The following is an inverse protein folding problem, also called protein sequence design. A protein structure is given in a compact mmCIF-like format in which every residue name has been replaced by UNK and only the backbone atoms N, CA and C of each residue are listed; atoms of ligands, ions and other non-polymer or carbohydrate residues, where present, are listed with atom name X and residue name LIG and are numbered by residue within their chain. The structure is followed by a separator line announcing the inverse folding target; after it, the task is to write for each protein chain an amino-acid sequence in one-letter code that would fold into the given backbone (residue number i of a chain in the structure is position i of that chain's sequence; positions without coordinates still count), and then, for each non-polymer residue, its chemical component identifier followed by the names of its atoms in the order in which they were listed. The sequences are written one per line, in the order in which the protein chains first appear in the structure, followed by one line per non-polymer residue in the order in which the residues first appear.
data_IF_332670035914
#
_entry.id   IF_332670035914
#
_cell.length_a   1.000
_cell.length_b   1.000
_cell.length_c   1.000
_cell.angle_alpha   90.00
_cell.angle_beta   90.00
_cell.angle_gamma   90.00
#
_symmetry.space_group_name_H-M   'P 1'
#
loop_
_entity.id
_entity.type
_entity.pdbx_description
1 polymer ?
#
# COMPACT_ATOMS: atom_id res chain seq x y z
N UNK A 1 -6.01 31.79 17.39
CA UNK A 1 -4.48 32.14 16.92
C UNK A 1 -4.02 30.44 16.57
N UNK A 2 -3.60 30.11 15.26
CA UNK A 2 -3.03 29.08 15.28
C UNK A 2 -1.71 28.84 15.11
N UNK A 3 -0.90 27.99 15.71
CA UNK A 3 0.39 27.74 15.88
C UNK A 3 0.73 27.59 14.39
N UNK A 4 1.66 28.21 13.60
CA UNK A 4 2.11 27.87 12.14
C UNK A 4 3.45 26.96 12.36
N UNK A 5 3.70 25.74 12.32
CA UNK A 5 4.33 24.67 12.65
C UNK A 5 5.67 24.69 11.08
N UNK A 6 6.30 25.99 11.54
CA UNK A 6 7.63 25.57 10.34
C UNK A 6 8.26 24.85 10.66
N UNK A 7 8.57 23.52 9.74
CA UNK A 7 8.65 22.52 9.62
C UNK A 7 10.31 22.93 9.08
N UNK A 8 11.44 22.90 9.47
CA UNK A 8 12.85 23.45 8.95
C UNK A 8 13.41 22.27 8.58
N UNK A 9 13.21 22.11 6.80
CA UNK A 9 13.84 21.33 6.73
C UNK A 9 15.29 20.82 6.55
N UNK A 10 16.15 21.63 7.09
CA UNK A 10 17.83 21.58 6.85
C UNK A 10 18.44 20.86 7.89
N UNK A 11 17.71 20.49 8.74
CA UNK A 11 18.71 19.79 10.00
C UNK A 11 17.70 17.99 10.21
N UNK A 12 17.06 17.49 9.39
CA UNK A 12 16.33 15.88 9.70
C UNK A 12 17.80 15.63 9.22
N UNK A 13 18.92 15.60 10.10
CA UNK A 13 19.52 13.49 10.14
C UNK A 13 18.91 12.46 10.46
N UNK A 14 18.76 11.89 9.60
CA UNK A 14 17.94 10.47 9.08
C UNK A 14 17.68 9.34 10.23
N UNK A 15 18.76 9.48 11.10
CA UNK A 15 18.91 8.45 12.09
C UNK A 15 18.47 9.19 13.30
N UNK A 16 17.59 10.35 13.72
CA UNK A 16 17.72 11.47 14.69
C UNK A 16 15.94 11.34 15.34
N UNK A 17 15.24 10.04 14.31
CA UNK A 17 13.62 9.62 15.10
C UNK A 17 13.85 8.71 15.84
N UNK A 18 13.92 9.08 17.34
CA UNK A 18 13.84 8.36 17.80
C UNK A 18 12.32 7.49 18.27
N UNK A 19 12.45 5.97 19.01
CA UNK A 19 10.84 5.61 18.47
C UNK A 19 10.05 6.04 19.68
N UNK A 20 10.05 6.62 20.37
CA UNK A 20 9.30 7.76 21.26
C UNK A 20 8.57 9.06 20.15
N UNK A 21 9.57 9.56 19.40
CA UNK A 21 9.04 10.31 18.50
C UNK A 21 8.26 10.29 17.19
N UNK A 22 8.82 8.61 16.97
CA UNK A 22 7.68 8.45 16.06
C UNK A 22 6.50 7.88 16.66
N UNK A 23 6.25 7.16 17.81
CA UNK A 23 5.33 7.39 18.39
C UNK A 23 4.29 8.38 18.82
N UNK A 24 4.59 9.16 19.19
CA UNK A 24 4.14 10.31 19.59
C UNK A 24 3.36 11.11 18.02
N UNK A 25 4.13 11.26 17.19
CA UNK A 25 3.75 11.91 15.48
C UNK A 25 3.00 10.84 15.16
N UNK A 26 2.77 9.55 15.16
CA UNK A 26 1.45 8.51 14.58
C UNK A 26 0.45 8.98 15.65
N UNK A 27 0.42 8.63 17.09
CA UNK A 27 -0.32 8.75 18.08
C UNK A 27 -1.35 10.26 17.49
N UNK A 28 -0.58 11.88 17.45
CA UNK A 28 -0.94 13.31 16.63
C UNK A 28 -1.67 12.36 15.51
N UNK A 29 -1.21 12.13 14.45
CA UNK A 29 -1.87 12.14 13.53
C UNK A 29 -3.37 10.92 13.78
N UNK A 30 -2.92 9.75 14.15
CA UNK A 30 -4.30 8.88 13.90
C UNK A 30 -5.22 9.59 14.55
N UNK A 31 -4.83 10.74 16.16
CA UNK A 31 -6.05 11.71 16.83
C UNK A 31 -6.94 12.61 15.78
N UNK A 32 -5.67 13.15 14.93
CA UNK A 32 -6.18 14.30 14.26
C UNK A 32 -7.62 13.80 13.32
N UNK A 33 -6.87 12.65 12.28
CA UNK A 33 -7.97 11.88 11.37
C UNK A 33 -8.99 11.22 11.75
N UNK A 34 -9.23 11.58 13.39
CA UNK A 34 -10.13 10.68 14.31
C UNK A 34 -10.31 8.71 13.67
N UNK A 35 -9.18 8.28 14.09
CA UNK A 35 -8.60 7.31 13.17
C UNK A 35 -9.68 5.75 14.26
N UNK A 36 -10.55 5.05 13.53
CA UNK A 36 -10.66 4.02 14.09
C UNK A 36 -10.13 2.59 14.01
N UNK A 37 -10.03 1.71 14.49
CA UNK A 37 -9.10 0.64 13.89
C UNK A 37 -10.26 -0.28 13.00
N UNK A 38 -9.15 -0.30 12.10
CA UNK A 38 -10.12 -0.80 10.50
C UNK A 38 -10.22 -2.53 11.09
N UNK A 39 -11.24 -2.78 10.25
CA UNK A 39 -11.97 -4.01 10.45
C UNK A 39 -11.72 -4.69 9.17
N UNK A 40 -10.79 -5.68 9.54
CA UNK A 40 -10.48 -6.68 8.17
C UNK A 40 -11.34 -7.59 7.48
N UNK A 41 -12.31 -7.15 6.71
CA UNK A 41 -13.22 -8.18 6.00
C UNK A 41 -12.45 -9.47 5.11
N UNK A 42 -12.58 -10.28 5.41
CA UNK A 42 -11.93 -11.37 4.28
C UNK A 42 -13.39 -11.45 3.18
N UNK A 43 -12.65 -11.41 2.03
CA UNK A 43 -13.68 -11.47 0.92
C UNK A 43 -12.94 -12.58 -0.25
N UNK A 44 -13.10 -13.91 0.48
CA UNK A 44 -12.44 -15.37 -0.13
C UNK A 44 -12.72 -14.55 -1.90
N UNK A 45 -13.88 -14.99 -2.35
CA UNK A 45 -14.34 -14.68 -3.78
C UNK A 45 -13.49 -13.85 -4.27
N UNK A 46 -13.42 -12.25 -3.96
CA UNK A 46 -12.68 -11.40 -4.86
C UNK A 46 -11.14 -11.57 -4.73
N UNK A 47 -10.68 -12.41 -3.39
CA UNK A 47 -9.18 -12.72 -3.20
C UNK A 47 -8.67 -13.84 -4.65
N UNK A 48 -9.57 -14.69 -5.16
CA UNK A 48 -9.24 -15.41 -5.50
C UNK A 48 -9.39 -15.10 -6.88
N UNK A 49 -10.43 -14.17 -7.27
CA UNK A 49 -10.53 -13.56 -8.59
C UNK A 49 -9.12 -12.50 -8.88
N UNK A 50 -9.01 -11.91 -7.84
CA UNK A 50 -7.25 -10.83 -8.02
C UNK A 50 -6.49 -12.01 -8.47
N UNK A 51 -6.32 -12.92 -7.68
CA UNK A 51 -5.19 -14.14 -8.17
C UNK A 51 -5.05 -14.52 -8.97
N UNK A 52 -6.14 -15.37 -9.68
CA UNK A 52 -6.28 -15.42 -11.07
C UNK A 52 -5.86 -14.19 -12.10
N UNK A 53 -6.22 -13.03 -12.05
CA UNK A 53 -5.37 -12.15 -12.72
C UNK A 53 -4.44 -11.66 -12.72
N UNK A 54 -3.47 -12.06 -11.65
CA UNK A 54 -2.03 -11.95 -11.23
C UNK A 54 -1.70 -13.43 -12.04
N UNK A 55 -1.95 -14.04 -11.94
CA UNK A 55 -1.67 -15.40 -12.55
C UNK A 55 -1.36 -15.44 -13.79
N UNK A 56 -2.30 -14.82 -14.68
CA UNK A 56 -1.67 -14.90 -15.89
C UNK A 56 -1.05 -13.57 -16.30
N UNK A 57 -1.15 -12.72 -15.75
CA UNK A 57 -0.02 -11.98 -15.86
C UNK A 57 1.51 -12.26 -15.53
N UNK A 58 1.64 -12.87 -14.67
CA UNK A 58 2.83 -13.40 -13.50
C UNK A 58 3.19 -14.87 -14.41
N UNK A 59 2.48 -15.36 -15.28
CA UNK A 59 3.11 -16.59 -16.22
C UNK A 59 3.38 -16.01 -17.72
N UNK A 60 2.76 -14.59 -18.09
CA UNK A 60 3.11 -14.34 -19.70
C UNK A 60 4.36 -13.53 -19.31
N UNK A 61 4.62 -13.18 -17.83
CA UNK A 61 6.10 -12.47 -17.85
C UNK A 61 6.93 -13.39 -16.96
N UNK A 62 7.02 -14.49 -16.82
CA UNK A 62 7.74 -15.20 -16.20
C UNK A 62 8.51 -14.73 -14.91
N UNK A 63 7.08 -14.26 -14.15
CA UNK A 63 7.21 -14.08 -13.27
C UNK A 63 7.30 -15.22 -11.19
N UNK A 64 8.02 -14.73 -10.25
CA UNK A 64 7.88 -15.62 -9.47
C UNK A 64 6.18 -15.49 -8.56
N UNK A 65 6.06 -16.67 -8.72
CA UNK A 65 4.24 -17.27 -8.61
C UNK A 65 4.05 -17.64 -7.26
N UNK A 66 5.07 -17.50 -5.86
CA UNK A 66 5.12 -17.61 -4.74
C UNK A 66 4.51 -16.52 -3.67
N UNK A 67 4.67 -15.40 -4.27
CA UNK A 67 4.26 -14.37 -3.72
C UNK A 67 2.78 -13.50 -4.02
N UNK A 68 2.26 -14.02 -5.34
CA UNK A 68 1.14 -13.31 -5.58
C UNK A 68 -0.10 -13.94 -4.83
N UNK A 69 -0.12 -15.12 -4.18
CA UNK A 69 -1.48 -15.04 -3.31
C UNK A 69 -1.41 -14.21 -2.38
N UNK A 70 -0.58 -13.30 -1.52
CA UNK A 70 0.03 -12.71 -0.38
C UNK A 70 -0.68 -11.48 -1.24
N UNK A 71 -0.16 -10.76 -2.67
CA UNK A 71 -0.56 -9.92 -3.14
C UNK A 71 -1.72 -9.50 -3.14
N UNK A 72 -2.14 -10.51 -3.85
CA UNK A 72 -4.04 -10.62 -4.06
C UNK A 72 -4.65 -10.60 -2.91
N UNK A 73 -4.46 -10.93 -1.51
CA UNK A 73 -4.83 -10.84 -0.52
C UNK A 73 -4.71 -9.13 0.11
N UNK A 74 -3.56 -8.94 0.16
CA UNK A 74 -2.92 -7.89 0.25
C UNK A 74 -3.60 -6.45 -0.68
N UNK A 75 -4.16 -6.24 -1.76
CA UNK A 75 -4.81 -5.72 -2.80
C UNK A 75 -6.33 -5.77 -2.18
N UNK A 76 -7.16 -6.79 -2.01
CA UNK A 76 -8.40 -6.98 -1.86
C UNK A 76 -8.49 -5.96 -0.27
N UNK A 77 -7.73 -6.47 0.94
CA UNK A 77 -7.51 -5.75 2.24
C UNK A 77 -7.37 -4.27 1.90
N UNK A 78 -6.47 -3.68 1.11
CA UNK A 78 -6.09 -2.37 0.91
C UNK A 78 -7.61 -1.85 0.46
N UNK A 79 -7.92 -2.15 -0.87
CA UNK A 79 -9.29 -1.55 -1.57
C UNK A 79 -10.94 -1.48 -0.40
N UNK A 80 -10.96 -2.38 0.29
CA UNK A 80 -11.92 -2.65 1.32
C UNK A 80 -11.88 -1.68 2.21
N UNK A 81 -10.24 -1.22 2.90
CA UNK A 81 -9.88 -0.25 3.66
C UNK A 81 -9.77 1.09 3.19
N UNK A 82 -9.51 1.36 1.92
CA UNK A 82 -9.53 2.65 1.32
C UNK A 82 -10.72 3.33 0.71
N UNK A 83 -11.13 2.17 0.02
CA UNK A 83 -12.43 2.55 -0.58
C UNK A 83 -14.15 2.09 -0.43
N UNK A 84 -13.86 1.82 1.24
CA UNK A 84 -15.27 0.89 1.40
C UNK A 84 -16.43 1.10 0.81
N UNK A 85 -16.90 2.81 0.30
CA UNK A 85 -18.09 2.79 -0.38
C UNK A 85 -18.41 3.12 -1.74
N UNK A 86 -17.15 2.27 -2.22
CA UNK A 86 -17.57 1.84 -4.13
C UNK A 86 -18.58 0.87 -4.17
N UNK A 87 -18.83 0.35 -5.05
CA UNK A 87 -19.27 -0.76 -5.94
C UNK A 87 -18.70 -2.19 -5.67
N UNK A 88 -19.12 -2.93 -5.72
CA UNK A 88 -18.34 -4.55 -5.78
C UNK A 88 -17.48 -4.21 -6.95
N UNK A 89 -18.25 -3.92 -8.27
CA UNK A 89 -17.52 -4.08 -9.49
C UNK A 89 -16.32 -3.15 -9.78
N UNK A 90 -16.72 -2.08 -9.27
CA UNK A 90 -15.61 -1.11 -9.24
C UNK A 90 -14.41 -1.70 -8.21
N UNK A 91 -14.76 -1.95 -7.12
CA UNK A 91 -13.52 -2.60 -5.99
C UNK A 91 -12.72 -3.68 -6.88
N UNK A 92 -13.15 -4.71 -7.41
CA UNK A 92 -13.05 -5.53 -8.12
C UNK A 92 -11.47 -4.88 -9.45
N UNK A 93 -12.44 -3.93 -10.00
CA UNK A 93 -11.44 -3.53 -11.02
C UNK A 93 -10.13 -3.14 -10.01
N UNK A 94 -9.95 -1.89 -9.27
CA UNK A 94 -8.99 -1.12 -8.31
C UNK A 94 -8.15 -2.57 -7.55
N UNK A 95 -9.02 -3.60 -7.10
CA UNK A 95 -7.87 -4.32 -6.11
C UNK A 95 -6.91 -5.55 -7.26
N UNK A 96 -7.84 -5.37 -8.57
CA UNK A 96 -6.71 -5.61 -9.83
C UNK A 96 -5.31 -4.76 -9.90
N UNK A 97 -5.79 -3.57 -10.18
CA UNK A 97 -4.25 -2.99 -10.80
C UNK A 97 -3.83 -2.66 -9.11
N UNK A 98 -4.07 -2.77 -8.16
CA UNK A 98 -3.27 -2.37 -7.17
C UNK A 98 -2.47 -3.88 -6.80
N UNK A 99 -3.12 -5.00 -7.18
CA UNK A 99 -2.09 -6.41 -7.09
C UNK A 99 -0.93 -5.72 -8.52
N UNK A 100 -0.96 -5.37 -9.78
CA UNK A 100 -0.24 -5.34 -10.61
C UNK A 100 1.06 -4.57 -10.12
N UNK A 101 0.09 -3.25 -9.68
CA UNK A 101 1.61 -2.35 -8.93
C UNK A 101 2.57 -2.67 -7.70
N UNK A 102 2.03 -3.61 -6.89
CA UNK A 102 2.39 -4.30 -6.05
C UNK A 102 3.54 -5.46 -6.51
N UNK A 103 3.36 -6.14 -7.66
CA UNK A 103 3.92 -6.95 -8.60
C UNK A 103 5.30 -6.44 -9.31
N UNK A 104 4.77 -5.20 -9.87
CA UNK A 104 5.43 -3.99 -10.51
C UNK A 104 6.76 -3.59 -9.55
N UNK A 105 6.32 -3.32 -8.26
CA UNK A 105 7.62 -2.94 -7.36
C UNK A 105 7.91 -4.23 -6.48
N UNK A 106 7.63 -5.36 -6.43
CA UNK A 106 8.36 -6.29 -6.36
C UNK A 106 9.78 -6.77 -7.40
N UNK A 107 8.70 -6.92 -8.39
CA UNK A 107 10.00 -7.05 -10.02
C UNK A 107 10.90 -5.85 -9.82
N UNK A 108 10.63 -4.88 -9.73
CA UNK A 108 11.57 -3.93 -10.39
C UNK A 108 12.76 -3.67 -9.14
N UNK A 109 12.20 -3.59 -8.01
CA UNK A 109 13.70 -3.77 -6.44
C UNK A 109 14.33 -5.09 -7.18
N UNK A 110 14.23 -6.05 -7.24
CA UNK A 110 14.94 -7.41 -8.00
C UNK A 110 15.25 -7.46 -9.01
N UNK A 111 15.14 -6.35 -9.97
CA UNK A 111 15.58 -6.18 -11.28
C UNK A 111 16.73 -5.19 -11.20
N UNK A 112 16.54 -4.07 -10.15
CA UNK A 112 17.47 -2.57 -10.35
C UNK A 112 17.68 -2.35 -8.72
N UNK A 113 18.86 -2.66 -7.71
CA UNK A 113 18.52 -2.76 -6.39
C UNK A 113 18.63 -1.47 -5.85
N UNK A 114 19.04 -0.53 -7.25
CA UNK A 114 19.51 0.62 -6.87
C UNK A 114 18.36 1.92 -7.36
N UNK A 115 17.57 1.50 -7.52
CA UNK A 115 16.46 2.32 -7.91
C UNK A 115 15.33 2.45 -7.31
N UNK A 116 15.24 2.71 -5.72
CA UNK A 116 14.51 2.89 -4.92
C UNK A 116 13.62 3.93 -5.01
N UNK A 117 13.45 5.18 -5.52
CA UNK A 117 13.32 6.24 -5.97
C UNK A 117 11.81 6.29 -7.11
N UNK A 118 11.80 4.76 -7.95
CA UNK A 118 10.44 5.53 -9.37
C UNK A 118 9.19 5.41 -8.88
N UNK A 119 9.04 5.00 -7.98
CA UNK A 119 7.52 4.31 -7.53
C UNK A 119 6.40 4.98 -6.66
N UNK A 120 7.31 5.42 -5.77
CA UNK A 120 6.30 6.73 -5.26
C UNK A 120 5.42 7.37 -5.46
N UNK A 121 5.41 7.96 -6.70
CA UNK A 121 4.82 9.26 -7.53
C UNK A 121 3.33 8.41 -7.78
N UNK A 122 2.82 7.64 -8.01
CA UNK A 122 1.27 6.84 -8.11
C UNK A 122 0.90 7.22 -7.42
N UNK A 123 0.77 7.60 -5.67
CA UNK A 123 0.03 7.26 -4.50
C UNK A 123 -0.74 8.86 -4.11
N UNK A 124 -0.41 10.15 -4.73
CA UNK A 124 -0.54 11.02 -4.70
C UNK A 124 -1.89 11.42 -5.59
#
# INVERSE_FOLDING_TARGET
MAAAFTLNEASLDRDSVTKAQFETIVRKLLQEISYKPLVMHQDVDMESFVLEQLLDVARDQHLDLQKLPQIAKLSVQTVHLIYPWHKKELLKLIAIYTGYFYVIEITSRSSCPNCEHFVGIFWL
#
